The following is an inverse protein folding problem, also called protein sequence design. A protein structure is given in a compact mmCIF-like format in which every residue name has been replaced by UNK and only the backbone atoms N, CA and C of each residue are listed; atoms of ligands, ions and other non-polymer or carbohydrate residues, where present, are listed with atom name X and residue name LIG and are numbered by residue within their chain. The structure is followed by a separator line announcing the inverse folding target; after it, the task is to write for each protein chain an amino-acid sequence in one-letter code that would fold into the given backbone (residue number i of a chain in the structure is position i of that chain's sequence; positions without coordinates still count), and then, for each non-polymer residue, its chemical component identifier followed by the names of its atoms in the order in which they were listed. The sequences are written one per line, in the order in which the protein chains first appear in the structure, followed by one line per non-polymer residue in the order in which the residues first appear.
data_IF_637121547869
#
_entry.id   IF_637121547869
#
_cell.length_a   1.000
_cell.length_b   1.000
_cell.length_c   1.000
_cell.angle_alpha   90.00
_cell.angle_beta   90.00
_cell.angle_gamma   90.00
#
_symmetry.space_group_name_H-M   'P 1'
#
loop_
_entity.id
_entity.type
_entity.pdbx_description
1 polymer ?
#
# COMPACT_ATOMS: atom_id res chain seq x y z
N UNK A 1 6.88 -6.46 16.35
CA UNK A 1 8.16 -5.62 16.87
C UNK A 1 8.12 -4.70 17.89
N UNK A 2 6.50 -4.11 18.02
CA UNK A 2 5.92 -2.99 18.59
C UNK A 2 4.66 -3.56 19.73
N UNK A 3 4.54 -4.92 20.31
CA UNK A 3 3.48 -5.69 21.03
C UNK A 3 4.41 -5.25 22.33
N UNK A 4 3.69 -5.52 22.93
CA UNK A 4 3.92 -5.47 24.66
C UNK A 4 3.54 -5.96 25.29
N UNK A 5 3.84 -6.86 26.29
CA UNK A 5 2.69 -7.07 27.57
C UNK A 5 1.96 -8.40 26.79
N UNK A 6 0.53 -8.18 27.48
CA UNK A 6 -0.53 -8.63 26.94
C UNK A 6 -1.11 -8.89 25.47
N UNK A 7 -0.48 -7.50 24.95
CA UNK A 7 -0.57 -7.36 23.03
C UNK A 7 0.03 -8.78 22.68
N UNK A 8 1.14 -9.32 22.92
CA UNK A 8 2.09 -9.89 22.58
C UNK A 8 0.66 -11.56 22.97
N UNK A 9 0.50 -11.97 23.43
CA UNK A 9 -0.48 -13.24 23.73
C UNK A 9 -1.56 -13.43 23.33
N UNK A 10 -2.27 -11.80 23.22
CA UNK A 10 -3.56 -11.54 22.82
C UNK A 10 -4.14 -11.46 21.28
N UNK A 11 -3.00 -11.15 20.90
CA UNK A 11 -2.71 -10.71 19.34
C UNK A 11 -1.61 -10.78 18.43
N UNK A 12 -0.47 -11.04 19.02
CA UNK A 12 0.93 -11.25 18.03
C UNK A 12 1.06 -12.61 17.86
N UNK A 13 1.21 -13.36 19.36
CA UNK A 13 1.20 -14.73 18.95
C UNK A 13 0.14 -15.36 17.83
N UNK A 14 -1.46 -15.59 18.42
CA UNK A 14 -2.40 -15.97 17.51
C UNK A 14 -2.31 -15.51 16.24
N UNK A 15 -1.76 -14.56 15.90
CA UNK A 15 -1.79 -13.92 14.40
C UNK A 15 -0.79 -14.40 13.60
N UNK A 16 0.81 -15.00 14.65
CA UNK A 16 1.73 -15.31 14.35
C UNK A 16 1.63 -17.52 14.00
N UNK A 17 0.47 -17.41 14.57
CA UNK A 17 0.20 -19.04 14.79
C UNK A 17 -0.88 -19.68 13.36
N UNK A 18 -1.39 -18.05 12.82
CA UNK A 18 -2.67 -18.22 12.21
C UNK A 18 -3.71 -18.69 12.66
N UNK A 19 -4.36 -17.85 13.60
CA UNK A 19 -5.43 -18.00 14.64
C UNK A 19 -5.90 -16.92 14.77
N UNK A 20 -6.01 -16.25 14.44
CA UNK A 20 -6.14 -14.64 14.27
C UNK A 20 -5.66 -13.93 12.65
N UNK A 21 -6.50 -12.89 12.80
CA UNK A 21 -6.17 -11.82 11.56
C UNK A 21 -6.06 -10.58 11.76
N UNK A 22 -5.35 -10.00 10.98
CA UNK A 22 -5.68 -8.18 11.31
C UNK A 22 -5.41 -7.72 10.26
N UNK A 23 -5.68 -6.29 10.34
CA UNK A 23 -6.12 -5.35 8.99
C UNK A 23 -5.33 -4.03 9.88
N UNK A 24 -5.25 -3.53 8.76
CA UNK A 24 -4.57 -1.69 8.92
C UNK A 24 -5.71 -0.74 8.75
N UNK A 25 -6.22 0.17 9.81
CA UNK A 25 -7.17 1.10 9.77
C UNK A 25 -6.57 2.25 10.09
N UNK A 26 -6.41 2.71 8.58
CA UNK A 26 -5.96 4.51 8.64
C UNK A 26 -6.52 5.65 7.74
N UNK A 27 -7.32 4.84 6.61
CA UNK A 27 -7.64 5.88 5.74
C UNK A 27 -8.91 6.56 6.11
N UNK A 28 -9.35 7.54 6.26
CA UNK A 28 -10.98 7.78 6.02
C UNK A 28 -11.34 8.77 4.91
N UNK A 29 -12.63 9.07 4.97
CA UNK A 29 -13.25 9.50 3.61
C UNK A 29 -12.48 11.12 3.35
N UNK A 30 -12.03 11.57 4.54
CA UNK A 30 -11.63 13.01 4.48
C UNK A 30 -10.27 13.01 4.60
N UNK A 31 -9.53 11.85 4.80
CA UNK A 31 -8.02 11.89 5.11
C UNK A 31 -7.22 10.60 4.37
N UNK A 32 -6.44 11.00 3.03
CA UNK A 32 -5.96 9.18 2.50
C UNK A 32 -4.40 10.02 2.44
N UNK A 33 -3.74 10.78 1.60
CA UNK A 33 -2.76 11.28 1.82
C UNK A 33 -2.51 11.63 2.90
N UNK A 34 -3.23 12.90 3.32
CA UNK A 34 -3.01 13.72 4.84
C UNK A 34 -3.13 12.92 6.06
N UNK A 35 -2.87 12.10 6.32
CA UNK A 35 -3.31 11.03 7.49
C UNK A 35 -2.95 11.87 8.38
N UNK A 36 -2.36 13.32 8.57
CA UNK A 36 -2.82 13.82 9.78
C UNK A 36 -4.11 15.12 9.83
N UNK A 37 -4.81 14.97 8.64
CA UNK A 37 -6.24 15.46 8.65
C UNK A 37 -6.80 14.56 9.10
N UNK A 38 -6.62 13.22 9.83
CA UNK A 38 -7.31 12.71 10.51
C UNK A 38 -8.53 13.23 11.07
N UNK A 39 -9.89 12.62 11.15
CA UNK A 39 -10.99 13.04 12.30
C UNK A 39 -11.05 11.83 13.54
N UNK A 40 -10.97 10.42 13.12
CA UNK A 40 -11.13 9.64 14.15
C UNK A 40 -9.69 9.73 15.27
N UNK A 41 -10.65 9.60 16.52
CA UNK A 41 -10.10 10.39 18.01
C UNK A 41 -9.93 8.92 18.92
N UNK A 42 -9.13 9.46 19.96
CA UNK A 42 -9.49 8.56 20.73
C UNK A 42 -9.28 9.09 22.27
N UNK A 43 -9.72 9.13 23.16
CA UNK A 43 -9.69 10.24 24.47
C UNK A 43 -10.01 9.04 25.73
N UNK A 44 -8.56 9.42 26.41
CA UNK A 44 -8.46 8.84 27.78
C UNK A 44 -9.46 8.59 28.46
N UNK A 45 -10.10 7.76 29.07
CA UNK A 45 -11.48 7.94 30.01
C UNK A 45 -10.81 6.81 31.35
N UNK A 46 -10.22 6.91 32.64
CA UNK A 46 -9.92 6.28 32.88
C UNK A 46 -9.17 5.02 32.46
N UNK A 47 -9.14 4.26 32.45
CA UNK A 47 -8.69 3.28 32.24
C UNK A 47 -8.60 2.49 30.66
N UNK A 48 -9.60 3.13 30.08
CA UNK A 48 -10.18 2.97 28.62
C UNK A 48 -9.91 4.25 27.68
N UNK A 49 -9.86 3.40 26.53
CA UNK A 49 -9.84 4.71 25.36
C UNK A 49 -11.31 4.48 25.20
N UNK A 50 -11.64 5.67 24.47
CA UNK A 50 -13.39 6.06 23.87
C UNK A 50 -12.56 6.39 22.55
N UNK A 51 -13.24 5.62 21.78
CA UNK A 51 -12.55 5.42 20.30
C UNK A 51 -14.04 6.44 19.41
N UNK A 52 -14.17 7.24 18.48
CA UNK A 52 -15.23 7.38 17.89
C UNK A 52 -14.36 7.69 16.57
N UNK A 53 -15.17 7.48 15.95
CA UNK A 53 -14.90 7.83 14.11
C UNK A 53 -15.44 6.59 13.19
N UNK A 54 -14.27 6.83 11.50
CA UNK A 54 -14.65 5.59 10.63
C UNK A 54 -13.31 5.97 9.60
N UNK A 55 -13.31 4.21 9.23
CA UNK A 55 -12.26 4.25 8.85
C UNK A 55 -12.79 3.45 7.36
N UNK A 56 -11.91 3.92 6.11
CA UNK A 56 -12.38 3.56 4.91
C UNK A 56 -11.11 2.66 4.14
N UNK A 57 -12.10 2.19 2.99
CA UNK A 57 -10.91 1.39 2.09
C UNK A 57 -10.02 0.20 3.40
N UNK A 58 -10.79 0.07 3.97
CA UNK A 58 -9.81 -1.50 5.33
C UNK A 58 -9.88 -2.83 4.33
N UNK A 59 -8.85 -3.74 3.55
CA UNK A 59 -8.62 -4.49 3.22
C UNK A 59 -8.98 -5.30 4.43
N UNK A 60 -9.59 -6.75 3.75
CA UNK A 60 -9.90 -7.75 4.45
C UNK A 60 -10.54 -7.82 5.81
N UNK A 61 -11.36 -6.23 6.58
CA UNK A 61 -11.58 -6.45 7.82
C UNK A 61 -12.80 -7.31 7.95
N UNK A 62 -13.64 -7.81 6.70
CA UNK A 62 -14.66 -8.68 7.33
C UNK A 62 -14.20 -10.21 6.95
N UNK A 63 -13.11 -10.45 7.34
CA UNK A 63 -12.27 -11.59 7.59
C UNK A 63 -11.21 -11.95 8.57
N UNK A 64 -11.20 -10.46 9.46
CA UNK A 64 -10.08 -10.03 10.26
C UNK A 64 -10.95 -10.32 11.47
N UNK A 65 -9.92 -10.64 12.04
CA UNK A 65 -10.34 -10.70 14.12
C UNK A 65 -10.46 -9.35 14.28
N UNK A 66 -9.23 -8.47 14.38
CA UNK A 66 -9.14 -7.39 14.78
C UNK A 66 -8.10 -6.19 13.51
N UNK A 67 -8.07 -4.95 14.25
CA UNK A 67 -7.46 -4.00 13.38
C UNK A 67 -6.20 -3.40 14.32
N UNK A 68 -4.81 -3.30 13.11
CA UNK A 68 -4.24 -2.00 13.57
C UNK A 68 -5.02 -0.51 13.22
N UNK A 69 -5.40 0.12 14.29
CA UNK A 69 -6.03 1.10 14.46
C UNK A 69 -5.43 2.43 14.43
N UNK A 70 -5.21 4.10 13.74
CA UNK A 70 -4.52 4.82 13.90
C UNK A 70 -5.53 5.60 13.94
N UNK A 71 -5.39 6.57 15.18
CA UNK A 71 -6.78 7.75 15.73
C UNK A 71 -5.72 9.11 16.32
N UNK A 72 -6.48 9.47 16.05
CA UNK A 72 -5.89 11.16 17.00
C UNK A 72 -6.05 11.01 19.01
N UNK A 73 -4.94 11.00 19.43
CA UNK A 73 -4.83 11.22 20.47
C UNK A 73 -4.86 12.67 21.27
N UNK A 74 -4.56 13.77 20.20
CA UNK A 74 -4.57 15.20 20.79
C UNK A 74 -4.28 15.66 19.83
N UNK A 75 -3.61 16.98 19.99
CA UNK A 75 -3.18 18.52 18.90
C UNK A 75 -1.43 18.63 20.21
N UNK A 76 -0.66 19.14 19.11
CA UNK A 76 0.33 19.53 19.10
C UNK A 76 0.07 21.14 18.41
N UNK A 77 0.48 21.91 19.69
CA UNK A 77 0.60 23.58 18.99
C UNK A 77 1.67 23.65 18.47
N UNK A 78 1.47 24.50 17.09
CA UNK A 78 2.58 24.44 16.56
C UNK A 78 2.26 25.97 15.89
N UNK A 79 3.45 26.38 15.94
CA UNK A 79 3.38 28.61 15.32
C UNK A 79 3.05 28.67 14.05
N UNK A 80 2.21 26.67 13.14
CA UNK A 80 1.65 27.60 11.86
C UNK A 80 0.01 26.55 12.28
N UNK A 81 0.36 25.52 11.67
CA UNK A 81 -1.05 24.87 12.16
C UNK A 81 -1.18 23.14 12.58
N UNK A 82 -1.76 23.38 14.37
CA UNK A 82 -1.75 22.29 14.80
C UNK A 82 -1.21 20.90 14.50
N UNK A 83 -0.50 20.06 14.64
CA UNK A 83 -0.44 19.02 14.34
C UNK A 83 -1.12 17.59 15.11
N UNK A 84 -1.52 16.94 14.66
CA UNK A 84 -2.70 15.92 15.55
C UNK A 84 -1.48 15.05 16.31
N UNK A 85 -1.43 14.61 17.25
CA UNK A 85 -0.66 13.51 17.57
C UNK A 85 -1.61 12.11 17.72
N UNK A 86 -0.90 11.26 16.67
CA UNK A 86 -1.68 10.13 15.95
C UNK A 86 -0.58 9.29 17.40
N UNK A 87 -2.25 7.63 17.45
CA UNK A 87 -1.56 6.79 17.99
C UNK A 87 -1.88 5.43 17.30
N UNK A 88 -1.26 4.77 17.52
CA UNK A 88 -2.22 3.15 17.27
C UNK A 88 -2.68 2.20 18.31
N UNK A 89 -3.64 1.50 17.98
CA UNK A 89 -4.19 0.65 19.27
C UNK A 89 -4.45 -0.83 18.14
N UNK A 90 -4.66 -1.67 19.25
CA UNK A 90 -5.22 -3.01 18.89
C UNK A 90 -6.83 -3.18 19.21
N UNK A 91 -7.52 -2.84 18.29
CA UNK A 91 -8.87 -3.20 18.25
C UNK A 91 -9.23 -4.35 17.83
N UNK A 92 -10.23 -4.74 18.71
CA UNK A 92 -10.63 -6.16 18.49
C UNK A 92 -12.01 -5.97 17.37
N UNK A 93 -12.31 -6.68 16.60
CA UNK A 93 -13.59 -6.44 16.35
C UNK A 93 -15.25 -7.10 17.13
N UNK A 94 -15.02 -8.00 17.72
CA UNK A 94 -15.71 -8.07 19.20
C UNK A 94 -15.86 -7.10 19.90
N UNK A 95 -15.32 -5.61 20.17
CA UNK A 95 -15.49 -4.83 21.25
C UNK A 95 -16.46 -4.12 20.94
N UNK A 96 -17.20 -3.99 21.76
CA UNK A 96 -18.22 -2.84 22.09
C UNK A 96 -18.47 -1.20 21.37
N UNK A 97 -19.25 -0.81 20.50
CA UNK A 97 -19.14 0.10 19.84
C UNK A 97 -18.41 -0.52 18.44
N UNK A 98 -18.17 -1.09 17.96
CA UNK A 98 -17.16 -1.65 16.93
C UNK A 98 -17.70 -2.29 15.75
N UNK A 99 -18.32 -1.43 14.35
CA UNK A 99 -18.88 -2.17 13.36
C UNK A 99 -17.87 -2.29 12.24
N UNK A 100 -18.34 -3.60 11.63
CA UNK A 100 -17.38 -4.15 10.24
C UNK A 100 -18.38 -3.68 9.47
N UNK A 101 -18.68 -2.34 8.38
CA UNK A 101 -19.73 -2.57 7.53
C UNK A 101 -18.96 -2.59 5.86
N UNK A 102 -19.86 -3.22 5.45
CA UNK A 102 -19.70 -3.39 3.52
C UNK A 102 -18.87 -1.95 3.10
N UNK A 103 -18.11 -2.16 2.78
CA UNK A 103 -17.58 -1.31 1.54
C UNK A 103 -17.65 -0.78 0.15
N UNK A 104 -16.42 -0.46 -0.68
CA UNK A 104 -17.00 -0.65 -1.76
C UNK A 104 -16.44 -1.89 -2.67
N UNK A 105 -17.56 -2.26 -4.25
CA UNK A 105 -16.81 -3.16 -5.12
C UNK A 105 -15.75 -2.26 -5.04
N UNK A 106 -14.41 -2.79 -5.65
CA UNK A 106 -13.10 -2.23 -6.48
C UNK A 106 -13.19 -2.90 -7.79
N UNK A 107 -12.57 -2.41 -8.71
CA UNK A 107 -12.20 -2.96 -10.15
C UNK A 107 -11.20 -3.37 -10.27
N UNK A 108 -10.38 -3.27 -9.18
CA UNK A 108 -9.13 -4.11 -9.10
C UNK A 108 -9.28 -4.74 -7.68
N UNK A 109 -8.09 -6.09 -7.71
CA UNK A 109 -7.88 -6.85 -6.73
C UNK A 109 -9.30 -7.28 -6.13
N UNK A 110 -9.93 -7.90 -7.43
CA UNK A 110 -11.49 -8.25 -6.72
C UNK A 110 -11.60 -9.59 -6.11
N UNK A 111 -10.64 -10.01 -5.86
CA UNK A 111 -10.47 -11.35 -3.75
C UNK A 111 -9.92 -10.03 -2.58
N UNK A 112 -10.26 -8.70 -3.04
CA UNK A 112 -10.40 -8.19 -1.45
C UNK A 112 -11.39 -7.65 -1.10
N UNK A 113 -11.95 -7.61 -0.34
CA UNK A 113 -12.54 -7.14 0.39
C UNK A 113 -12.22 -5.68 0.68
N UNK A 114 -13.37 -4.33 0.52
CA UNK A 114 -12.85 -2.96 0.97
C UNK A 114 -14.07 -2.73 1.99
N UNK A 115 -13.39 -2.89 3.26
CA UNK A 115 -14.74 -2.24 4.28
C UNK A 115 -14.56 -0.90 5.24
N UNK A 116 -15.49 -0.84 5.69
CA UNK A 116 -15.59 0.22 6.29
C UNK A 116 -15.57 -0.07 7.63
N UNK A 117 -15.16 0.51 8.67
CA UNK A 117 -14.64 0.11 10.20
C UNK A 117 -15.61 1.39 10.86
N UNK A 118 -16.90 1.36 11.49
CA UNK A 118 -17.25 2.61 11.94
C UNK A 118 -16.88 2.56 13.84
N UNK A 119 -16.81 3.36 14.69
CA UNK A 119 -16.34 3.08 15.73
C UNK A 119 -17.47 4.50 16.56
N UNK A 120 -18.30 4.21 17.28
CA UNK A 120 -19.27 4.22 18.17
C UNK A 120 -19.30 4.10 19.19
N UNK A 121 -18.65 5.00 20.02
CA UNK A 121 -17.81 4.94 21.73
C UNK A 121 -17.49 3.46 22.10
N UNK A 122 -16.64 3.30 21.08
CA UNK A 122 -15.73 2.18 21.47
C UNK A 122 -14.93 2.09 22.45
N UNK A 123 -14.87 1.24 23.26
CA UNK A 123 -14.02 1.43 25.12
C UNK A 123 -13.29 -0.20 24.69
N UNK A 124 -11.96 -0.21 24.81
CA UNK A 124 -10.69 -0.84 24.54
C UNK A 124 -10.13 -0.01 26.01
N UNK A 125 -9.64 -1.11 26.56
CA UNK A 125 -8.28 -1.07 27.75
C UNK A 125 -7.16 -0.38 27.47
N UNK A 126 -6.57 0.31 28.30
CA UNK A 126 -5.45 1.42 27.95
C UNK A 126 -4.42 0.79 27.63
N UNK A 127 -4.56 -0.36 27.85
CA UNK A 127 -3.29 -1.45 27.49
C UNK A 127 -2.62 -1.71 26.18
N UNK A 128 -3.69 -1.38 24.99
CA UNK A 128 -4.01 -1.53 23.96
C UNK A 128 -3.57 -0.64 22.72
N UNK A 129 -2.79 0.40 23.44
CA UNK A 129 -2.35 1.69 22.86
C UNK A 129 -0.59 0.31 22.58
N UNK A 130 -0.01 1.01 21.49
CA UNK A 130 0.85 0.45 20.59
C UNK A 130 2.18 1.72 20.51
N UNK A 131 2.76 0.86 22.05
CA UNK A 131 3.65 1.68 22.14
C UNK A 131 3.31 3.36 22.58
N UNK A 132 3.91 4.46 22.73
CA UNK A 132 3.83 5.80 24.00
C UNK A 132 2.69 6.42 23.10
N UNK A 133 1.90 7.59 23.57
CA UNK A 133 0.94 8.05 22.97
C UNK A 133 1.49 8.80 22.08
N UNK A 134 1.05 9.30 20.82
CA UNK A 134 1.41 10.15 20.11
C UNK A 134 2.22 9.66 19.11
N UNK A 135 3.18 8.09 18.90
CA UNK A 135 4.01 7.81 18.16
C UNK A 135 3.66 6.51 17.04
N UNK A 136 2.15 7.11 16.56
CA UNK A 136 1.81 6.11 15.86
C UNK A 136 2.34 6.67 14.45
N UNK A 137 2.64 8.01 13.99
CA UNK A 137 3.51 7.62 13.01
C UNK A 137 5.11 7.56 12.65
N UNK A 138 5.68 7.39 13.84
CA UNK A 138 6.88 6.75 13.84
C UNK A 138 6.14 5.19 13.16
N UNK A 139 5.36 4.26 14.17
CA UNK A 139 5.01 3.25 13.68
C UNK A 139 4.18 2.86 12.18
N UNK A 140 3.74 3.77 12.00
CA UNK A 140 3.19 4.37 10.26
C UNK A 140 4.58 3.99 9.45
N UNK A 141 5.52 4.79 9.54
CA UNK A 141 6.66 4.99 9.14
C UNK A 141 7.75 4.13 8.77
N UNK A 142 7.88 2.55 9.92
CA UNK A 142 8.78 2.03 9.92
C UNK A 142 7.97 0.57 9.28
N UNK A 143 6.19 0.48 9.01
CA UNK A 143 6.03 -0.44 8.26
C UNK A 143 6.01 -0.52 7.23
N UNK A 144 5.49 0.98 6.66
CA UNK A 144 5.44 1.74 5.17
C UNK A 144 7.14 1.22 4.32
N UNK A 145 7.93 1.41 4.55
CA UNK A 145 9.41 1.62 4.02
C UNK A 145 9.81 -0.08 3.60
N UNK A 146 9.24 -1.34 4.01
CA UNK A 146 9.29 -2.20 3.21
C UNK A 146 7.73 -2.74 3.06
N UNK A 147 7.04 -2.11 3.22
CA UNK A 147 5.55 -2.12 2.31
C UNK A 147 5.56 -1.97 0.91
N UNK A 148 5.93 -0.28 0.71
CA UNK A 148 6.87 -0.38 -0.58
C UNK A 148 7.09 -0.63 -1.58
N UNK A 149 8.60 -1.66 -0.69
CA UNK A 149 9.21 -2.83 -1.59
C UNK A 149 8.62 -3.76 -1.91
N UNK A 150 7.95 -4.32 -1.26
CA UNK A 150 6.84 -5.48 -0.68
C UNK A 150 6.06 -5.04 -2.72
N UNK A 151 5.20 -3.99 -2.61
CA UNK A 151 4.88 -3.66 -3.34
C UNK A 151 5.51 -3.21 -5.09
N UNK A 152 6.31 -2.91 -4.96
CA UNK A 152 7.08 -2.49 -6.08
C UNK A 152 7.79 -4.14 -6.63
N UNK A 153 8.04 -4.86 -5.83
CA UNK A 153 7.93 -6.81 -6.03
C UNK A 153 7.08 -7.23 -6.91
N UNK A 154 5.79 -7.14 -6.67
CA UNK A 154 4.94 -7.58 -6.78
C UNK A 154 4.44 -6.94 -8.47
N UNK A 155 4.79 -5.57 -8.67
CA UNK A 155 4.88 -4.73 -9.71
C UNK A 155 6.19 -5.35 -11.00
N UNK A 156 6.85 -5.62 -10.22
CA UNK A 156 7.81 -6.57 -11.21
C UNK A 156 7.54 -7.56 -11.88
N UNK A 157 7.29 -8.39 -11.04
CA UNK A 157 6.95 -10.10 -11.39
C UNK A 157 5.52 -9.74 -12.20
N UNK A 158 4.58 -8.99 -12.08
CA UNK A 158 3.49 -8.65 -12.97
C UNK A 158 3.82 -7.98 -14.15
N UNK A 159 4.38 -7.04 -14.24
CA UNK A 159 4.94 -6.85 -15.37
C UNK A 159 5.86 -7.86 -16.19
N UNK A 160 6.69 -8.69 -15.92
CA UNK A 160 7.35 -9.62 -16.29
C UNK A 160 6.45 -10.68 -17.09
N UNK A 161 5.55 -10.99 -16.42
CA UNK A 161 4.50 -11.85 -16.52
C UNK A 161 3.64 -11.74 -17.79
N UNK A 162 3.08 -10.41 -17.85
CA UNK A 162 2.65 -9.50 -18.91
C UNK A 162 3.25 -9.45 -20.44
N UNK A 163 4.63 -9.12 -20.24
CA UNK A 163 5.57 -9.35 -20.95
C UNK A 163 5.80 -10.83 -22.12
N UNK A 164 6.04 -11.45 -20.55
CA UNK A 164 5.88 -13.03 -21.59
C UNK A 164 4.76 -13.28 -22.48
N UNK A 165 3.36 -12.82 -21.67
CA UNK A 165 2.55 -13.19 -22.99
C UNK A 165 2.73 -12.44 -23.96
N UNK A 166 2.94 -11.41 -24.01
CA UNK A 166 2.76 -10.41 -25.30
C UNK A 166 3.92 -10.89 -25.69
N UNK A 167 5.00 -11.24 -25.84
CA UNK A 167 6.42 -11.56 -26.27
C UNK A 167 5.69 -13.21 -27.12
N UNK A 168 5.33 -14.30 -26.54
CA UNK A 168 4.74 -15.58 -26.86
C UNK A 168 3.54 -15.30 -28.01
N UNK A 169 2.59 -14.31 -27.69
CA UNK A 169 2.09 -14.13 -28.84
C UNK A 169 2.50 -13.32 -29.69
N UNK A 170 3.31 -12.64 -29.48
CA UNK A 170 4.24 -11.86 -30.83
C UNK A 170 4.73 -13.28 -31.92
N UNK A 171 5.37 -14.11 -31.40
CA UNK A 171 6.23 -15.12 -31.93
C UNK A 171 5.29 -15.96 -32.61
N UNK A 172 3.75 -16.13 -31.99
CA UNK A 172 2.67 -17.52 -32.38
C UNK A 172 1.58 -16.72 -33.63
N UNK A 173 1.08 -15.65 -33.30
CA UNK A 173 0.31 -14.78 -34.07
C UNK A 173 0.77 -14.41 -35.29
N UNK A 174 -0.41 -14.53 -36.75
CA UNK A 174 0.34 -14.20 -37.94
C UNK A 174 -0.96 -13.17 -38.36
N UNK A 175 -0.08 -12.04 -39.09
CA UNK A 175 -1.17 -10.99 -39.66
C UNK A 175 -0.32 -10.58 -41.12
N UNK A 176 -1.18 -10.43 -41.90
CA UNK A 176 -0.34 -9.90 -43.23
C UNK A 176 0.77 -10.71 -43.72
N UNK A 177 0.19 -12.02 -43.57
CA UNK A 177 1.15 -12.90 -43.91
C UNK A 177 2.59 -13.32 -43.34
N UNK A 178 2.82 -12.86 -41.99
CA UNK A 178 3.97 -13.16 -41.07
C UNK A 178 3.82 -12.87 -39.69
N UNK A 179 4.62 -13.33 -39.10
CA UNK A 179 4.40 -13.43 -37.53
C UNK A 179 4.40 -11.76 -37.09
N UNK A 180 3.62 -11.39 -36.07
CA UNK A 180 3.06 -9.71 -35.76
C UNK A 180 4.45 -8.81 -35.45
N UNK A 181 5.29 -9.85 -34.13
CA UNK A 181 6.78 -9.94 -34.04
C UNK A 181 7.72 -8.91 -35.25
N UNK A 182 7.73 -9.16 -36.02
CA UNK A 182 8.67 -9.04 -37.08
C UNK A 182 7.80 -7.40 -37.62
N UNK A 183 6.93 -6.97 -37.58
CA UNK A 183 6.74 -5.38 -37.56
C UNK A 183 6.84 -4.74 -36.58
N UNK A 184 7.67 -3.57 -36.43
CA UNK A 184 8.96 -2.60 -36.23
C UNK A 184 7.69 -2.21 -34.89
N UNK A 185 6.39 -1.96 -34.77
CA UNK A 185 5.23 -1.70 -34.47
C UNK A 185 4.91 -2.52 -33.26
N UNK A 186 5.33 -3.51 -33.00
CA UNK A 186 5.22 -4.71 -32.19
C UNK A 186 6.56 -4.74 -31.21
N UNK A 187 7.61 -5.47 -32.10
CA UNK A 187 8.59 -5.53 -31.54
C UNK A 187 9.61 -4.62 -31.12
N UNK A 188 9.70 -2.83 -31.39
CA UNK A 188 10.13 -1.76 -30.51
C UNK A 188 9.35 -1.78 -29.00
N UNK A 189 8.49 -1.71 -29.05
CA UNK A 189 7.38 -1.65 -27.97
C UNK A 189 7.82 -3.25 -26.74
N UNK A 190 7.90 -4.36 -27.52
CA UNK A 190 8.73 -5.58 -26.50
C UNK A 190 10.34 -5.03 -26.47
N UNK A 191 11.01 -4.07 -26.90
CA UNK A 191 12.26 -4.25 -26.52
C UNK A 191 12.15 -3.49 -25.35
N UNK A 192 11.65 -1.67 -25.29
CA UNK A 192 11.01 -1.21 -24.17
C UNK A 192 10.75 -1.57 -23.15
N UNK A 193 10.03 -2.39 -22.81
CA UNK A 193 9.31 -3.19 -21.89
C UNK A 193 10.44 -3.93 -21.15
N UNK A 194 10.59 -4.59 -22.14
CA UNK A 194 12.36 -5.62 -21.35
C UNK A 194 13.50 -4.84 -20.62
N UNK A 195 13.47 -3.08 -21.70
CA UNK A 195 14.25 -2.41 -20.65
C UNK A 195 13.98 -1.98 -19.45
N UNK A 196 12.90 -1.59 -19.31
CA UNK A 196 11.90 -1.27 -18.51
C UNK A 196 11.61 -2.07 -17.29
N UNK A 197 11.46 -3.41 -17.64
CA UNK A 197 11.35 -4.18 -16.04
C UNK A 197 13.28 -4.57 -15.96
N UNK A 198 13.96 -4.18 -16.51
CA UNK A 198 15.22 -4.67 -16.14
C UNK A 198 15.47 -3.81 -15.01
N UNK A 199 15.40 -2.23 -15.68
CA UNK A 199 15.55 -1.20 -14.88
C UNK A 199 15.29 -1.48 -13.58
N UNK A 200 13.82 -2.04 -13.47
CA UNK A 200 12.72 -1.90 -12.24
C UNK A 200 13.34 -2.88 -11.37
N UNK A 201 13.86 -3.84 -12.11
CA UNK A 201 14.15 -5.13 -11.29
C UNK A 201 15.92 -4.64 -10.40
N UNK A 202 16.59 -3.48 -11.20
CA UNK A 202 17.79 -3.65 -10.48
C UNK A 202 17.70 -2.80 -9.31
N UNK A 203 16.98 -1.81 -9.44
CA UNK A 203 15.76 -0.91 -8.55
C UNK A 203 15.92 -1.13 -7.36
N UNK A 204 14.92 -2.63 -7.58
CA UNK A 204 13.98 -3.42 -6.66
C UNK A 204 15.26 -3.89 -5.69
N UNK A 205 16.09 -4.88 -6.02
CA UNK A 205 17.36 -5.51 -5.71
C UNK A 205 18.23 -4.20 -4.98
N UNK A 206 18.84 -3.26 -5.52
CA UNK A 206 19.04 -2.46 -4.66
C UNK A 206 18.71 -2.31 -3.33
N UNK A 207 17.30 -1.82 -3.64
CA UNK A 207 17.00 -1.03 -2.04
C UNK A 207 16.54 -2.33 -1.33
N UNK A 208 16.38 -3.56 -2.27
CA UNK A 208 16.33 -4.97 -0.64
C UNK A 208 17.66 -4.86 -0.08
N UNK A 209 18.92 -4.64 -0.91
CA UNK A 209 20.05 -5.05 0.13
C UNK A 209 20.12 -3.75 0.83
N UNK A 210 19.69 -2.51 0.48
CA UNK A 210 20.22 -1.33 1.01
C UNK A 210 19.43 -1.90 2.30
N UNK A 211 18.11 -2.27 2.39
CA UNK A 211 17.33 -2.69 3.69
C UNK A 211 18.08 -3.76 4.95
N UNK A 212 18.57 -5.20 4.12
CA UNK A 212 19.39 -6.15 4.69
C UNK A 212 20.94 -5.24 5.55
N UNK A 213 21.39 -4.43 4.75
CA UNK A 213 22.72 -3.59 5.19
C UNK A 213 22.02 -2.36 6.43
N UNK A 214 20.85 -1.80 6.42
CA UNK A 214 20.31 -1.13 7.61
C UNK A 214 20.70 -0.13 6.72
N UNK A 215 20.91 0.51 5.61
CA UNK A 215 21.31 1.54 4.80
C UNK A 215 20.18 2.00 3.93
N UNK A 216 19.40 1.55 4.23
CA UNK A 216 17.88 2.39 3.11
C UNK A 216 17.40 3.51 3.86
N UNK A 217 17.46 4.56 2.40
CA UNK A 217 16.43 5.63 3.28
C UNK A 217 15.01 5.36 2.79
N UNK A 218 14.12 6.71 3.31
CA UNK A 218 12.98 6.84 2.63
C UNK A 218 12.84 6.78 1.17
N UNK A 219 13.45 7.59 0.78
CA UNK A 219 14.11 8.15 -0.50
C UNK A 219 13.87 7.17 -1.44
N UNK A 220 14.58 5.91 -1.26
CA UNK A 220 15.04 4.63 -1.86
C UNK A 220 14.04 4.03 -2.26
N UNK A 221 13.12 3.89 -0.92
CA UNK A 221 11.79 3.14 -1.00
C UNK A 221 11.02 3.64 -1.96
N UNK A 222 10.92 5.31 -1.56
CA UNK A 222 9.76 5.82 -2.63
C UNK A 222 9.82 5.93 -3.91
N UNK A 223 11.35 6.15 -4.56
CA UNK A 223 12.21 6.07 -5.95
C UNK A 223 11.67 4.59 -6.37
N UNK A 224 11.53 3.14 -5.63
CA UNK A 224 11.94 2.39 -6.23
C UNK A 224 9.63 1.98 -6.35
N UNK A 225 9.46 2.15 -5.45
CA UNK A 225 7.95 2.59 -5.72
C UNK A 225 7.19 2.49 -6.64
N UNK A 226 7.53 4.55 -7.14
CA UNK A 226 7.33 5.06 -8.17
C UNK A 226 7.27 4.66 -9.30
N UNK A 227 8.57 3.77 -9.52
CA UNK A 227 9.35 3.74 -10.99
C UNK A 227 8.51 2.36 -10.99
N UNK A 228 8.35 1.36 -10.32
CA UNK A 228 7.95 0.21 -10.27
C UNK A 228 6.74 -0.22 -10.70
N UNK A 229 5.58 0.92 -10.09
CA UNK A 229 4.29 1.23 -10.22
C UNK A 229 4.17 1.87 -11.01
N UNK A 230 4.95 2.58 -11.86
CA UNK A 230 4.24 3.48 -13.10
C UNK A 230 5.15 2.66 -14.18
N UNK A 231 5.75 1.70 -14.01
CA UNK A 231 6.37 1.19 -15.30
C UNK A 231 5.32 -0.58 -15.31
N UNK A 232 4.73 -0.70 -14.46
CA UNK A 232 3.71 -1.89 -14.36
C UNK A 232 2.69 -1.44 -15.59
N UNK A 233 1.75 -0.50 -14.90
CA UNK A 233 0.42 0.37 -15.89
C UNK A 233 1.28 0.61 -16.82
N UNK A 234 2.25 1.11 -17.45
CA UNK A 234 2.56 1.03 -18.97
C UNK A 234 2.51 -0.47 -19.86
N UNK A 235 3.86 -1.20 -18.68
CA UNK A 235 3.70 -2.61 -19.32
C UNK A 235 2.66 -3.36 -19.72
N UNK A 236 1.60 -3.27 -18.51
CA UNK A 236 0.55 -4.16 -18.99
C UNK A 236 -0.99 -3.66 -19.77
N UNK A 237 -0.46 -1.95 -19.99
CA UNK A 237 -0.86 -1.39 -21.05
C UNK A 237 -0.67 -2.28 -22.62
N UNK A 238 0.65 -2.07 -22.61
CA UNK A 238 1.11 -2.47 -24.17
C UNK A 238 1.13 -3.79 -24.34
N UNK A 239 1.28 -4.51 -23.09
CA UNK A 239 0.93 -5.91 -23.45
C UNK A 239 -0.47 -6.25 -23.86
N UNK A 240 -1.60 -5.31 -23.45
CA UNK A 240 -2.73 -6.00 -23.70
C UNK A 240 -2.89 -5.07 -25.24
N UNK A 241 -2.39 -4.53 -25.20
CA UNK A 241 -2.42 -3.79 -27.16
C UNK A 241 -1.83 -5.03 -28.02
N UNK A 242 -0.72 -4.96 -26.93
CA UNK A 242 -0.02 -6.53 -27.97
C UNK A 242 -0.79 -6.97 -28.45
N UNK A 243 -1.41 -8.21 -27.84
CA UNK A 243 -2.28 -9.33 -27.71
C UNK A 243 -3.88 -8.92 -28.41
N UNK A 244 -4.21 -7.44 -28.13
CA UNK A 244 -5.01 -7.26 -28.75
C UNK A 244 -6.46 -7.86 -28.43
N UNK A 245 -7.37 -7.53 -29.09
CA UNK A 245 -8.54 -8.53 -28.10
C UNK A 245 -9.23 -9.39 -27.60
N UNK A 246 -7.66 -10.21 -27.70
CA UNK A 246 -7.71 -11.24 -26.78
C UNK A 246 -7.28 -10.66 -25.62
N UNK A 247 -7.01 -9.87 -25.04
CA UNK A 247 -6.00 -9.12 -24.05
C UNK A 247 -6.98 -8.60 -22.86
N UNK A 248 -8.61 -8.55 -23.94
CA UNK A 248 -9.24 -8.03 -23.12
C UNK A 248 -10.18 -8.90 -22.60
N UNK A 249 -10.23 -10.53 -22.84
CA UNK A 249 -10.76 -11.82 -22.04
C UNK A 249 -10.29 -12.11 -20.92
N UNK A 250 -11.25 -12.51 -20.52
CA UNK A 250 -11.21 -13.53 -18.96
C UNK A 250 -9.99 -14.46 -19.06
N UNK A 251 -10.07 -15.25 -20.25
CA UNK A 251 -9.15 -16.17 -20.53
C UNK A 251 -7.63 -15.73 -20.59
N UNK A 252 -7.10 -14.64 -20.60
CA UNK A 252 -6.17 -14.26 -20.32
C UNK A 252 -5.90 -13.55 -19.22
N UNK A 253 -5.20 -13.81 -18.60
CA UNK A 253 -4.73 -12.68 -16.85
C UNK A 253 -4.03 -11.54 -17.42
N UNK A 254 -4.17 -11.10 -18.63
CA UNK A 254 -3.65 -9.76 -18.75
C UNK A 254 -4.47 -8.33 -18.34
N UNK A 255 -5.93 -8.47 -18.86
CA UNK A 255 -7.25 -7.90 -18.64
C UNK A 255 -6.86 -7.86 -16.78
N UNK A 256 -6.43 -8.34 -15.66
CA UNK A 256 -6.60 -8.62 -14.61
C UNK A 256 -5.61 -8.01 -14.21
N UNK A 257 -4.47 -8.40 -14.60
CA UNK A 257 -3.16 -7.33 -14.55
C UNK A 257 -2.87 -5.86 -14.71
N UNK A 258 -3.82 -5.59 -15.91
CA UNK A 258 -4.11 -4.17 -16.30
C UNK A 258 -4.90 -3.55 -15.55
N UNK A 259 -6.08 -4.45 -14.73
CA UNK A 259 -6.99 -3.62 -13.64
C UNK A 259 -5.96 -3.20 -12.40
N UNK A 260 -5.77 -4.28 -12.34
CA UNK A 260 -5.09 -4.60 -10.58
C UNK A 260 -3.82 -3.25 -10.84
N UNK A 261 -3.33 -2.98 -12.05
CA UNK A 261 -2.08 -2.15 -12.42
C UNK A 261 -2.50 -0.64 -11.53
N UNK A 262 -3.47 -0.33 -11.71
CA UNK A 262 -4.13 0.80 -11.64
C UNK A 262 -3.94 1.17 -10.14
N UNK A 263 -4.42 0.30 -9.46
CA UNK A 263 -4.20 1.00 -7.28
C UNK A 263 -2.99 0.52 -7.03
N UNK A 264 -2.13 0.07 -7.51
CA UNK A 264 -0.72 0.48 -7.03
C UNK A 264 -0.12 1.72 -7.56
N UNK A 265 -0.51 2.40 -8.35
CA UNK A 265 0.08 4.15 -8.10
C UNK A 265 -1.23 4.83 -7.04
N UNK A 266 -1.69 4.54 -6.05
CA UNK A 266 -2.76 4.85 -5.10
C UNK A 266 -2.14 4.54 -3.97
N UNK A 267 -2.09 2.87 -3.43
CA UNK A 267 -2.09 3.06 -2.14
C UNK A 267 -0.23 2.75 -1.62
N UNK A 268 -0.23 2.64 -0.44
CA UNK A 268 0.70 2.60 0.16
C UNK A 268 1.41 3.99 0.04
N UNK A 269 0.77 5.36 -0.30
CA UNK A 269 1.25 6.46 -0.79
C UNK A 269 1.34 6.38 -1.99
N UNK A 270 0.41 7.70 -2.49
CA UNK A 270 0.30 7.69 -4.30
C UNK A 270 1.10 7.94 -4.44
N UNK A 271 1.72 8.15 -5.95
CA UNK A 271 2.64 8.43 -6.80
C UNK A 271 3.17 9.99 -6.71
N UNK A 272 1.96 11.08 -5.91
CA UNK A 272 2.76 12.26 -5.69
C UNK A 272 3.11 12.39 -4.39
N UNK A 273 2.59 11.63 -3.64
CA UNK A 273 3.44 11.26 -1.67
C UNK A 273 4.73 11.05 -2.23
N UNK A 274 5.06 9.55 -3.29
CA UNK A 274 6.26 9.35 -3.32
C UNK A 274 7.43 10.48 -4.10
N UNK A 275 7.25 11.17 -4.84
CA UNK A 275 7.56 12.39 -5.67
C UNK A 275 7.55 13.30 -4.35
N UNK A 276 6.97 13.60 -3.41
CA UNK A 276 7.12 14.21 -2.30
C UNK A 276 8.04 14.02 -1.04
N UNK A 277 7.93 13.27 -1.24
CA UNK A 277 9.19 12.32 -0.15
C UNK A 277 10.62 12.63 -1.10
N UNK A 278 10.95 12.00 -2.07
CA UNK A 278 12.22 11.97 -2.67
C UNK A 278 12.70 13.45 -2.88
N UNK A 279 11.21 14.57 -3.39
CA UNK A 279 11.90 15.88 -3.32
C UNK A 279 12.58 17.16 -2.11
N UNK A 280 11.22 16.31 -1.30
CA UNK A 280 11.85 16.86 0.02
C UNK A 280 13.13 16.00 0.78
N UNK A 281 13.72 14.68 0.82
CA UNK A 281 14.91 14.18 0.82
C UNK A 281 15.98 14.91 0.16
N UNK A 282 15.55 15.60 -1.09
CA UNK A 282 16.75 16.33 -2.20
C UNK A 282 16.81 17.45 -1.39
N UNK A 283 15.79 17.99 -1.23
CA UNK A 283 15.61 19.57 -0.96
C UNK A 283 16.04 20.02 0.17
N UNK A 284 15.77 19.63 1.57
CA UNK A 284 15.97 19.84 3.24
C UNK A 284 17.43 19.87 3.32
N UNK A 285 18.65 19.26 2.96
CA UNK A 285 19.83 19.45 3.25
C UNK A 285 20.07 20.71 3.09
N UNK A 286 19.66 21.34 1.39
CA UNK A 286 20.52 22.70 0.84
C UNK A 286 19.44 23.70 1.82
N UNK A 287 18.26 23.93 2.19
CA UNK A 287 17.32 24.40 2.99
C UNK A 287 18.07 24.55 4.51
N UNK A 288 18.80 23.91 4.77
CA UNK A 288 19.35 23.73 6.48
C UNK A 288 20.89 24.60 5.91
N UNK A 289 21.10 24.77 4.79
CA UNK A 289 22.86 25.31 4.75
C UNK A 289 23.02 26.83 4.61
N UNK A 290 21.76 27.16 4.34
CA UNK A 290 21.62 28.34 3.50
C UNK A 290 20.75 29.35 4.79
#
# INVERSE_FOLDING_TARGET
ASCEGEQVTKFLEPTVLGEKRDCIAMTEPGSGSDLRGMKCKAVLDGDEWVINGEKHFISQASVSDYCVLFAATGEEKTDRVPKKRISAFLVDFSDPGVEVAAGYKNVSHRGYTNNILRFDNARIPKWRIMGPEGDGFRLVNQWLGPTRLTVAATCVSRAERAFEIALNYSVSREQFGQKIGKFQGISFPLADMATEIKMANLMLLETAWKIDQRNVTPEDCAMTKLFCTEMLSRIADQALQTVGGMGLMEDLPLERIWRDARVERIWDGTSEIQRHIISRGLLRPLENES
#
